data_IF_525504424733
#
_entry.id   IF_525504424733
#
_cell.length_a   1.000
_cell.length_b   1.000
_cell.length_c   1.000
_cell.angle_alpha   90.00
_cell.angle_beta   90.00
_cell.angle_gamma   90.00
#
_symmetry.space_group_name_H-M   'P 1'
#
loop_
_entity.id
_entity.type
_entity.pdbx_description
1 polymer ?
#
# COMPACT_ATOMS: atom_id res chain seq x y z
N UNK A 1 7.59 4.14 -26.02
CA UNK A 1 8.76 4.88 -25.37
C UNK A 1 9.08 5.15 -24.34
N UNK A 2 9.94 4.77 -23.51
CA UNK A 2 10.43 5.16 -22.06
C UNK A 2 10.23 6.68 -21.60
N UNK A 3 9.78 6.87 -20.56
CA UNK A 3 9.82 8.49 -20.36
C UNK A 3 10.11 8.45 -18.95
N UNK A 4 11.03 9.72 -18.45
CA UNK A 4 11.39 9.51 -16.80
C UNK A 4 10.80 10.75 -16.19
N UNK A 5 9.59 11.00 -15.12
CA UNK A 5 9.34 12.12 -14.35
C UNK A 5 10.12 12.56 -13.36
N UNK A 6 10.32 13.69 -13.58
CA UNK A 6 10.95 14.40 -11.92
C UNK A 6 10.20 14.73 -11.30
N UNK A 7 10.36 14.43 -9.80
CA UNK A 7 9.14 14.80 -8.74
C UNK A 7 10.47 15.50 -7.39
N UNK A 8 11.50 15.14 -7.82
CA UNK A 8 12.80 15.63 -6.63
C UNK A 8 13.00 14.89 -5.41
N UNK A 9 12.26 13.96 -5.87
CA UNK A 9 12.87 12.93 -5.20
C UNK A 9 12.95 11.14 -5.34
N UNK A 10 13.66 10.44 -5.18
CA UNK A 10 13.46 9.11 -5.47
C UNK A 10 12.15 8.57 -4.86
N UNK A 11 11.15 8.08 -5.90
CA UNK A 11 10.56 7.50 -4.60
C UNK A 11 10.12 5.78 -4.57
N UNK A 12 9.96 5.62 -3.10
CA UNK A 12 9.71 3.98 -2.79
C UNK A 12 8.05 3.47 -3.10
N UNK A 13 7.19 4.44 -2.86
CA UNK A 13 6.09 3.85 -3.49
C UNK A 13 5.91 4.66 -4.79
N UNK A 14 5.02 4.44 -5.31
CA UNK A 14 4.66 5.14 -7.08
C UNK A 14 3.16 4.79 -7.09
N UNK A 15 1.87 5.69 -6.81
CA UNK A 15 0.69 5.33 -6.89
C UNK A 15 -0.05 6.23 -8.32
N UNK A 16 -0.33 5.54 -9.42
CA UNK A 16 -0.61 6.53 -10.77
C UNK A 16 -2.02 6.15 -11.02
N UNK A 17 -2.66 7.29 -11.58
CA UNK A 17 -4.06 7.11 -12.32
C UNK A 17 -3.80 8.03 -13.13
N UNK A 18 -4.71 7.58 -14.33
CA UNK A 18 -5.58 8.72 -15.53
C UNK A 18 -6.27 9.40 -15.30
N UNK A 19 -5.84 10.66 -15.52
CA UNK A 19 -7.25 11.90 -15.13
C UNK A 19 -8.34 12.06 -16.49
N UNK A 20 -7.42 11.82 -17.53
CA UNK A 20 -8.00 11.97 -18.80
C UNK A 20 -8.88 11.13 -19.24
N UNK A 21 -8.89 9.89 -19.11
CA UNK A 21 -9.03 8.31 -19.45
C UNK A 21 -8.90 7.60 -18.18
N UNK A 22 -10.35 6.57 -18.56
CA UNK A 22 -10.84 5.52 -17.45
C UNK A 22 -10.07 4.74 -17.28
N UNK A 23 -8.65 4.57 -16.46
CA UNK A 23 -7.96 3.66 -15.99
C UNK A 23 -8.02 3.18 -15.13
N UNK A 24 -7.99 1.73 -14.37
CA UNK A 24 -7.28 1.44 -12.97
C UNK A 24 -6.14 2.44 -12.23
N UNK A 25 -6.29 2.33 -11.41
CA UNK A 25 -5.05 3.01 -10.37
C UNK A 25 -4.40 1.87 -10.16
N UNK A 26 -2.78 2.31 -10.48
CA UNK A 26 -1.51 1.27 -10.64
C UNK A 26 -0.57 1.63 -9.15
N UNK A 27 -0.61 0.56 -8.59
CA UNK A 27 0.61 0.96 -7.69
C UNK A 27 1.70 0.70 -7.98
N UNK A 28 2.92 0.87 -7.66
CA UNK A 28 4.61 0.22 -7.88
C UNK A 28 5.15 0.42 -6.53
N UNK A 29 6.04 -0.62 -5.98
CA UNK A 29 6.75 0.13 -4.84
C UNK A 29 8.16 -0.39 -5.13
N UNK A 30 9.19 -0.43 -4.02
CA UNK A 30 10.87 -0.64 -4.08
C UNK A 30 10.62 -2.14 -3.45
N UNK A 31 9.61 -2.68 -1.88
CA UNK A 31 9.82 -3.90 -1.85
C UNK A 31 9.31 -5.11 -2.68
N UNK A 32 8.64 -4.75 -3.83
CA UNK A 32 7.89 -5.84 -4.51
C UNK A 32 9.41 -5.68 -6.30
N UNK A 33 9.39 -4.58 -6.24
CA UNK A 33 10.26 -4.02 -7.24
C UNK A 33 9.67 -2.90 -8.15
N UNK A 34 10.30 -2.25 -8.74
CA UNK A 34 10.03 -1.51 -10.01
C UNK A 34 10.10 -2.18 -11.07
N UNK A 35 9.25 -2.60 -11.86
CA UNK A 35 8.98 -3.66 -13.12
C UNK A 35 7.81 -3.21 -13.59
N UNK A 36 8.34 -3.77 -15.56
CA UNK A 36 6.47 -4.31 -15.78
C UNK A 36 6.33 -5.42 -14.82
N UNK A 37 5.45 -5.95 -14.75
CA UNK A 37 4.75 -7.00 -13.92
C UNK A 37 4.50 -7.11 -13.06
N UNK A 38 4.68 -5.72 -12.09
CA UNK A 38 5.06 -5.41 -11.21
C UNK A 38 3.43 -4.77 -9.99
N UNK A 39 2.60 -4.05 -10.78
CA UNK A 39 1.38 -3.03 -10.77
C UNK A 39 0.74 -3.99 -9.44
N UNK A 40 0.00 -3.38 -9.11
CA UNK A 40 -0.84 -3.62 -7.80
C UNK A 40 -2.57 -2.45 -8.39
N UNK A 41 -3.79 -3.08 -8.70
CA UNK A 41 -4.99 -2.39 -8.88
C UNK A 41 -5.38 -1.64 -8.06
N UNK A 42 -5.45 -0.71 -7.04
CA UNK A 42 -6.32 -0.43 -5.97
C UNK A 42 -7.79 -0.19 -6.02
N UNK A 43 -7.97 -0.66 -7.10
CA UNK A 43 -9.90 -0.10 -7.12
C UNK A 43 -10.16 -2.09 -7.51
N UNK A 44 -9.42 -2.56 -7.90
CA UNK A 44 -9.64 -4.45 -8.24
C UNK A 44 -9.03 -5.03 -7.01
N UNK A 45 -9.43 -6.53 -6.96
CA UNK A 45 -9.31 -7.73 -5.82
C UNK A 45 -8.00 -8.17 -6.99
N UNK A 46 -7.94 -7.81 -8.05
CA UNK A 46 -6.64 -8.64 -8.40
C UNK A 46 -5.25 -8.96 -8.03
N UNK A 47 -4.80 -10.11 -8.76
CA UNK A 47 -3.22 -10.91 -8.18
C UNK A 47 -2.48 -9.33 -8.68
N UNK A 48 -1.21 -9.23 -8.15
CA UNK A 48 -0.11 -8.46 -9.00
C UNK A 48 -0.13 -8.94 -10.43
N UNK A 49 0.13 -7.67 -11.16
CA UNK A 49 0.10 -7.46 -12.80
C UNK A 49 -1.21 -8.27 -13.43
N UNK A 50 -2.38 -7.83 -12.34
CA UNK A 50 -3.80 -7.84 -12.28
C UNK A 50 -4.18 -6.71 -13.24
N UNK A 51 -3.30 -5.91 -13.88
CA UNK A 51 -3.66 -4.78 -14.89
C UNK A 51 -3.17 -5.26 -16.03
N UNK A 52 -2.29 -6.12 -16.49
CA UNK A 52 -1.18 -6.36 -17.31
C UNK A 52 -0.45 -5.69 -18.02
N UNK A 53 0.55 -5.12 -17.19
CA UNK A 53 1.46 -4.40 -17.45
C UNK A 53 2.63 -4.10 -18.58
N UNK A 54 2.31 -5.59 -18.94
CA UNK A 54 3.52 -5.83 -20.49
C UNK A 54 2.66 -5.44 -21.22
N UNK A 55 1.14 -5.83 -21.72
CA UNK A 55 0.33 -5.16 -22.63
C UNK A 55 0.00 -3.97 -22.69
N UNK A 56 -0.04 -2.94 -21.23
CA UNK A 56 -0.79 -1.37 -21.36
C UNK A 56 0.35 -0.66 -20.50
N UNK A 57 1.79 -1.19 -20.10
CA UNK A 57 2.62 -0.21 -19.03
C UNK A 57 2.73 -0.13 -17.98
N UNK A 58 3.44 0.48 -17.75
CA UNK A 58 3.73 0.70 -16.06
C UNK A 58 5.08 1.46 -15.44
N UNK A 59 5.21 0.97 -14.41
CA UNK A 59 7.10 1.84 -13.77
C UNK A 59 7.75 0.61 -14.19
N UNK A 60 8.98 1.24 -14.44
CA UNK A 60 9.85 0.41 -15.15
C UNK A 60 11.35 0.60 -13.97
N UNK A 61 10.69 1.36 -13.32
CA UNK A 61 12.54 1.84 -12.99
C UNK A 61 12.48 3.39 -11.40
N UNK A 62 12.99 3.31 -10.83
CA UNK A 62 13.07 4.79 -10.37
C UNK A 62 14.50 5.52 -10.49
N UNK A 63 14.52 7.17 -10.75
CA UNK A 63 16.02 7.51 -10.27
C UNK A 63 15.83 8.32 -8.76
N UNK A 64 17.14 9.08 -9.05
CA UNK A 64 17.61 9.95 -7.38
C UNK A 64 16.27 11.25 -7.49
N UNK A 65 16.07 11.15 -8.82
CA UNK A 65 14.83 12.54 -8.76
C UNK A 65 13.33 11.75 -9.29
N UNK A 66 13.47 11.06 -9.71
CA UNK A 66 11.89 10.71 -9.91
C UNK A 66 11.82 9.12 -10.51
N UNK A 67 10.77 9.13 -10.99
CA UNK A 67 10.97 7.29 -11.92
C UNK A 67 10.35 7.23 -13.35
N UNK A 68 10.52 6.29 -13.88
CA UNK A 68 10.45 6.06 -15.33
C UNK A 68 9.20 4.87 -16.20
N UNK A 69 8.80 5.85 -16.17
CA UNK A 69 7.39 4.97 -16.85
C UNK A 69 7.84 4.31 -18.24
N UNK A 70 7.14 3.28 -18.55
CA UNK A 70 7.29 2.24 -19.55
C UNK A 70 5.90 2.10 -20.38
N UNK A 71 6.03 1.81 -21.72
CA UNK A 71 5.15 1.78 -22.71
C UNK A 71 5.16 -0.23 -22.67
N UNK A 72 3.97 -0.68 -22.77
CA UNK A 72 3.53 -1.87 -23.15
C UNK A 72 3.45 -2.38 -24.27
N UNK A 73 3.47 -3.58 -25.15
CA UNK A 73 3.73 -4.05 -26.35
C UNK A 73 2.50 -3.68 -27.22
N UNK A 74 1.28 -3.46 -26.47
CA UNK A 74 -0.22 -3.23 -27.32
C UNK A 74 -0.20 -1.40 -27.16
N UNK A 75 0.14 -1.05 -26.02
CA UNK A 75 0.09 0.68 -25.76
C UNK A 75 0.10 1.06 -24.26
N UNK A 76 0.33 1.67 -24.08
CA UNK A 76 0.62 2.37 -22.62
C UNK A 76 -0.26 3.93 -21.48
N UNK A 77 -1.43 2.74 -21.86
CA UNK A 77 -3.00 2.88 -21.20
C UNK A 77 -2.40 3.42 -19.80
N UNK A 78 -1.89 2.68 -18.94
CA UNK A 78 -2.14 2.79 -17.53
C UNK A 78 -1.15 4.38 -17.01
N UNK A 79 -0.28 4.75 -18.03
CA UNK A 79 0.81 5.49 -17.00
C UNK A 79 1.65 6.46 -18.37
N UNK A 80 1.21 6.21 -19.65
CA UNK A 80 2.22 7.18 -20.71
C UNK A 80 1.09 7.28 -21.72
N UNK A 81 -0.11 7.20 -22.49
CA UNK A 81 -0.47 7.55 -23.36
C UNK A 81 -0.18 8.76 -23.91
N UNK A 82 0.03 8.94 -25.24
CA UNK A 82 0.02 10.53 -25.93
C UNK A 82 -1.05 10.62 -25.90
N UNK A 83 -1.45 12.40 -25.37
CA UNK A 83 -1.89 13.63 -25.49
C UNK A 83 -3.11 13.15 -23.87
N UNK A 84 -2.77 11.95 -23.52
CA UNK A 84 -3.31 11.73 -22.11
C UNK A 84 -2.67 12.55 -20.71
N UNK A 85 -3.24 12.77 -19.61
CA UNK A 85 -2.96 13.54 -18.20
C UNK A 85 -2.69 12.57 -17.09
N UNK A 86 -1.94 12.51 -16.20
CA UNK A 86 -2.08 11.07 -15.13
C UNK A 86 -1.75 12.24 -14.12
N UNK A 87 -2.04 11.54 -13.07
CA UNK A 87 -1.76 12.08 -11.69
C UNK A 87 -0.66 10.98 -10.83
N UNK A 88 0.39 11.25 -9.70
CA UNK A 88 1.11 10.24 -9.28
C UNK A 88 0.93 11.03 -7.76
N UNK A 89 0.65 10.08 -7.02
CA UNK A 89 1.10 10.14 -5.64
C UNK A 89 2.16 9.64 -4.78
N UNK A 90 3.35 10.23 -4.64
CA UNK A 90 4.60 9.51 -4.01
C UNK A 90 4.85 9.45 -2.80
N UNK A 91 5.74 8.52 -2.57
CA UNK A 91 6.64 8.37 -0.51
C UNK A 91 7.95 8.01 -0.93
N UNK A 92 8.41 8.32 -0.16
CA UNK A 92 9.85 7.88 0.25
C UNK A 92 9.75 7.14 1.47
N UNK A 93 10.31 5.70 1.56
CA UNK A 93 10.14 4.56 2.38
C UNK A 93 12.17 4.74 3.37
N UNK A 94 12.65 4.16 2.42
CA UNK A 94 14.38 4.80 2.02
C UNK A 94 15.04 3.71 2.67
N UNK A 95 14.91 3.19 4.08
CA UNK A 95 15.71 2.42 4.91
C UNK A 95 15.34 0.78 4.33
N UNK A 96 15.64 -0.37 3.65
CA UNK A 96 15.45 -1.57 3.87
C UNK A 96 15.93 -2.08 4.87
N UNK A 97 14.60 -3.32 5.46
CA UNK A 97 15.39 -3.93 6.68
C UNK A 97 14.50 -5.40 6.76
N UNK A 98 15.10 -6.37 7.75
CA UNK A 98 14.32 -7.65 7.47
C UNK A 98 14.93 -8.04 9.28
N UNK A 99 13.25 -8.99 8.98
CA UNK A 99 13.27 -9.18 10.95
C UNK A 99 12.74 -10.55 10.72
N UNK A 100 13.56 -11.60 11.04
CA UNK A 100 13.70 -13.32 11.34
C UNK A 100 13.08 -12.26 12.70
N UNK A 101 11.52 -13.26 12.96
CA UNK A 101 10.76 -13.16 13.89
C UNK A 101 11.49 -13.69 15.07
N UNK A 102 12.23 -14.92 14.78
CA UNK A 102 12.77 -16.30 15.96
C UNK A 102 13.69 -15.63 16.62
N UNK A 103 14.83 -14.53 15.77
CA UNK A 103 16.10 -14.28 16.40
C UNK A 103 15.66 -12.74 16.96
N UNK A 104 14.91 -11.70 16.94
CA UNK A 104 14.52 -10.47 17.21
C UNK A 104 13.72 -10.80 18.25
N UNK A 105 12.68 -12.18 18.19
CA UNK A 105 11.36 -11.70 19.40
C UNK A 105 10.67 -10.34 19.21
N UNK A 106 10.53 -9.61 17.74
CA UNK A 106 9.63 -9.14 17.02
C UNK A 106 8.72 -9.60 15.96
N UNK A 107 7.43 -9.44 16.90
CA UNK A 107 6.61 -10.38 15.88
C UNK A 107 6.80 -11.97 16.12
N UNK A 108 5.87 -12.53 15.11
CA UNK A 108 5.58 -14.28 15.08
C UNK A 108 6.02 -14.75 13.61
N UNK A 109 5.92 -13.98 12.87
CA UNK A 109 5.81 -14.13 11.38
C UNK A 109 6.99 -13.16 10.68
N UNK A 110 8.12 -13.91 9.64
CA UNK A 110 9.30 -12.73 9.32
C UNK A 110 8.82 -12.05 8.58
N UNK A 111 8.98 -10.64 8.76
CA UNK A 111 8.74 -9.73 7.12
C UNK A 111 10.31 -9.32 7.07
N UNK A 112 9.46 -8.81 5.93
CA UNK A 112 11.12 -7.58 5.13
C UNK A 112 10.16 -6.64 4.67
N UNK A 113 10.80 -5.00 4.71
CA UNK A 113 10.41 -4.26 3.80
C UNK A 113 11.32 -3.02 4.47
N UNK A 114 10.79 -1.08 3.66
CA UNK A 114 11.35 -0.33 3.85
C UNK A 114 10.87 0.69 4.57
N UNK A 115 11.53 0.82 5.74
CA UNK A 115 10.98 2.36 6.08
C UNK A 115 11.18 3.65 6.01
N UNK A 116 10.37 4.72 6.72
CA UNK A 116 11.18 6.56 7.03
C UNK A 116 10.41 6.35 8.53
N UNK A 117 11.21 6.20 9.73
CA UNK A 117 11.04 6.48 10.54
C UNK A 117 10.39 8.36 11.10
N UNK A 118 10.92 9.22 9.60
CA UNK A 118 10.82 10.66 10.58
C UNK A 118 9.95 10.86 9.08
N UNK A 119 9.22 10.24 8.04
CA UNK A 119 8.12 10.13 7.67
C UNK A 119 7.05 9.50 8.29
N UNK A 120 7.09 8.48 8.96
CA UNK A 120 6.35 8.20 9.30
C UNK A 120 5.74 6.97 8.34
N UNK A 121 6.61 6.17 7.35
CA UNK A 121 6.12 5.39 6.50
C UNK A 121 7.05 4.42 6.19
N UNK A 122 6.37 3.63 6.04
CA UNK A 122 6.84 1.69 5.72
C UNK A 122 6.19 0.92 4.57
N UNK A 123 6.59 0.56 3.92
CA UNK A 123 6.32 -0.76 3.00
C UNK A 123 6.83 -2.09 3.27
N UNK A 124 5.73 -3.31 3.63
CA UNK A 124 6.29 -4.47 4.73
C UNK A 124 5.73 -5.63 3.87
N UNK A 125 6.67 -6.61 3.57
CA UNK A 125 5.91 -7.64 2.67
C UNK A 125 6.26 -9.10 4.04
N UNK A 126 5.46 -9.66 4.18
CA UNK A 126 5.69 -11.45 4.41
C UNK A 126 4.85 -12.24 3.62
N UNK A 127 4.94 -13.82 3.76
CA UNK A 127 4.57 -14.91 3.46
C UNK A 127 3.42 -15.37 4.50
N UNK A 128 2.55 -15.47 4.54
CA UNK A 128 1.37 -15.97 5.20
C UNK A 128 1.39 -17.28 6.21
N UNK A 129 1.20 -17.39 7.16
CA UNK A 129 1.08 -18.88 7.96
C UNK A 129 -0.29 -19.01 7.59
N UNK A 130 -1.62 -19.16 7.37
CA UNK A 130 -2.83 -19.16 7.96
C UNK A 130 -3.38 -19.34 9.29
N UNK A 131 -2.36 -19.30 10.44
CA UNK A 131 -2.71 -18.79 11.33
C UNK A 131 -2.66 -17.43 11.74
N UNK A 132 -3.12 -16.87 12.69
CA UNK A 132 -2.71 -15.59 13.74
C UNK A 132 -1.57 -15.15 14.29
N UNK A 133 -1.48 -14.17 13.89
CA UNK A 133 0.09 -13.90 14.21
C UNK A 133 0.51 -12.29 14.32
N UNK A 134 1.43 -11.72 14.56
CA UNK A 134 2.29 -10.41 14.88
C UNK A 134 3.11 -10.40 13.83
N UNK A 135 3.01 -9.05 13.01
CA UNK A 135 4.28 -8.83 12.05
C UNK A 135 4.91 -7.35 11.94
N UNK A 136 6.37 -7.58 12.38
CA UNK A 136 6.90 -6.10 12.25
C UNK A 136 6.86 -5.00 11.29
N UNK A 137 6.66 -3.74 11.61
CA UNK A 137 6.27 -2.90 10.55
C UNK A 137 7.31 -1.82 10.74
N UNK A 138 8.59 -1.81 11.38
CA UNK A 138 9.85 -1.14 11.48
C UNK A 138 9.76 0.62 12.24
N UNK A 139 8.04 1.05 12.15
CA UNK A 139 7.89 2.73 12.36
C UNK A 139 8.33 2.98 13.37
N UNK A 140 8.96 2.22 14.65
CA UNK A 140 8.79 2.34 16.04
C UNK A 140 8.17 3.53 17.24
N UNK A 141 6.81 3.56 15.81
CA UNK A 141 5.65 4.35 16.81
C UNK A 141 4.01 2.83 15.86
N UNK A 142 3.09 3.55 16.69
CA UNK A 142 1.49 2.53 16.39
C UNK A 142 1.55 3.03 14.84
N UNK A 143 1.37 2.53 13.71
CA UNK A 143 0.60 3.26 12.65
C UNK A 143 -0.91 3.37 12.79
N UNK A 144 -1.76 5.29 12.30
CA UNK A 144 -2.65 5.03 11.97
C UNK A 144 -3.41 4.77 11.28
N UNK A 145 -2.27 4.38 9.77
CA UNK A 145 -3.07 4.26 8.68
C UNK A 145 -2.65 2.67 8.51
N UNK A 146 -3.32 1.85 8.04
CA UNK A 146 -2.77 0.22 7.22
C UNK A 146 -3.62 -0.21 6.05
N UNK A 147 -2.85 -0.22 4.76
CA UNK A 147 -3.42 -0.63 3.54
C UNK A 147 -2.38 -2.15 3.62
N UNK A 148 -3.60 -3.04 3.61
CA UNK A 148 -3.16 -4.66 3.31
C UNK A 148 -3.58 -5.19 1.86
N UNK A 149 -2.78 -6.06 1.42
CA UNK A 149 -3.29 -6.78 0.07
C UNK A 149 -2.56 -8.08 -0.03
N UNK A 150 -2.79 -8.95 -0.01
CA UNK A 150 -2.50 -10.52 -0.80
C UNK A 150 -2.26 -9.97 -2.42
N UNK A 151 -0.94 -10.20 -3.01
CA UNK A 151 -0.27 -10.12 -4.19
C UNK A 151 -0.13 -11.55 -4.69
N UNK A 152 0.20 -12.53 -4.26
CA UNK A 152 0.19 -13.67 -5.15
C UNK A 152 -1.00 -14.13 -5.62
N UNK A 153 -2.29 -13.54 -5.04
CA UNK A 153 -3.82 -14.02 -6.05
C UNK A 153 -4.55 -12.78 -5.71
N UNK A 154 -5.85 -13.27 -6.42
CA UNK A 154 -6.91 -12.29 -5.89
C UNK A 154 -7.53 -11.97 -4.70
N UNK A 155 -7.87 -11.04 -4.52
CA UNK A 155 -8.16 -11.04 -2.74
C UNK A 155 -8.41 -9.24 -2.51
N UNK A 156 -9.37 -8.57 -1.37
CA UNK A 156 -9.42 -7.65 -1.38
C UNK A 156 -8.66 -6.59 -0.52
N UNK A 157 -8.15 -5.37 -0.85
CA UNK A 157 -7.59 -4.44 0.15
C UNK A 157 -8.52 -3.99 1.47
N UNK A 158 -7.98 -4.82 2.41
CA UNK A 158 -8.00 -4.39 3.85
C UNK A 158 -7.29 -3.14 3.78
N UNK A 159 -8.06 -2.57 4.80
CA UNK A 159 -7.61 -0.72 5.37
C UNK A 159 -7.68 -0.76 7.11
N UNK A 160 -6.86 -0.91 7.43
CA UNK A 160 -6.73 -0.24 9.20
C UNK A 160 -6.66 1.17 9.12
N UNK A 161 -8.02 1.83 9.69
CA UNK A 161 -7.69 2.97 10.55
C UNK A 161 -8.05 3.01 12.05
N UNK A 162 -7.31 4.01 12.68
CA UNK A 162 -6.76 4.20 14.31
C UNK A 162 -8.33 4.24 15.10
N UNK A 163 -9.17 4.68 14.38
CA UNK A 163 -10.52 4.92 14.46
C UNK A 163 -11.62 4.24 14.71
N UNK A 164 -11.25 3.12 13.80
CA UNK A 164 -12.21 1.89 13.84
C UNK A 164 -12.09 0.85 15.00
N UNK A 165 -11.21 1.21 15.47
CA UNK A 165 -10.58 0.17 17.06
C UNK A 165 -10.26 -1.23 16.61
N UNK A 166 -9.85 -2.32 17.35
CA UNK A 166 -9.12 -2.93 16.98
C UNK A 166 -8.94 -3.95 15.99
N UNK A 167 -10.32 -4.23 15.45
CA UNK A 167 -11.09 -5.37 14.56
C UNK A 167 -11.94 -4.12 13.29
N UNK A 168 -11.53 -3.40 13.25
CA UNK A 168 -12.29 -1.97 12.23
C UNK A 168 -11.18 -2.31 10.96
N UNK A 169 -12.54 -2.49 10.25
CA UNK A 169 -11.50 -2.69 8.60
C UNK A 169 -12.60 -1.60 7.71
N UNK A 170 -12.30 -1.04 6.63
CA UNK A 170 -12.82 -0.84 5.77
C UNK A 170 -12.26 -1.59 3.92
N UNK A 171 -12.81 -1.74 2.91
CA UNK A 171 -12.59 -2.19 1.84
C UNK A 171 -12.14 -1.09 0.83
N UNK A 172 -10.59 -1.00 0.13
CA UNK A 172 -10.44 0.28 -0.37
C UNK A 172 -10.98 -0.28 -2.09
N UNK A 173 -11.09 -1.58 -2.36
CA UNK A 173 -11.89 -1.59 -3.41
C UNK A 173 -13.30 -2.06 -3.58
N UNK A 174 -14.30 -1.16 -2.72
CA UNK A 174 -15.50 -1.72 -2.31
C UNK A 174 -15.99 -0.70 -1.84
N UNK A 175 -17.29 -0.56 -2.32
CA UNK A 175 -18.87 0.84 -1.85
C UNK A 175 -19.29 0.03 -0.24
N UNK A 176 -18.42 -1.50 0.05
CA UNK A 176 -19.01 -1.80 1.50
C UNK A 176 -18.17 -0.83 2.79
N UNK A 177 -19.72 -0.48 2.97
CA UNK A 177 -19.24 -0.08 4.97
C UNK A 177 -18.15 -1.21 5.23
N UNK A 178 -17.85 0.27 6.62
CA UNK A 178 -16.68 -0.57 7.43
C UNK A 178 -16.78 -1.66 8.10
N UNK A 179 -16.68 -2.65 8.54
CA UNK A 179 -16.70 -4.08 9.61
C UNK A 179 -15.61 -4.61 10.78
N UNK A 180 -16.37 -4.56 11.47
CA UNK A 180 -15.33 -5.43 12.44
C UNK A 180 -14.84 -7.03 11.89
N UNK A 181 -13.86 -7.80 11.74
CA UNK A 181 -13.71 -8.52 11.47
C UNK A 181 -11.89 -8.78 12.04
N UNK A 182 -11.97 -9.79 13.35
CA UNK A 182 -11.04 -10.21 14.05
C UNK A 182 -10.22 -11.49 12.76
N UNK A 183 -10.54 -12.13 11.79
CA UNK A 183 -9.91 -12.72 10.77
C UNK A 183 -9.32 -11.96 9.76
N UNK A 184 -9.05 -10.78 9.97
CA UNK A 184 -8.52 -9.66 9.25
C UNK A 184 -7.10 -9.25 10.18
N UNK A 185 -7.55 -7.91 10.84
CA UNK A 185 -7.02 -7.28 12.13
C UNK A 185 -7.39 -7.73 13.16
N UNK A 186 -6.72 -8.21 14.32
CA UNK A 186 -7.29 -8.93 15.23
C UNK A 186 -7.14 -8.18 16.70
N UNK A 187 -6.19 -7.45 16.55
CA UNK A 187 -5.97 -6.86 17.46
C UNK A 187 -5.39 -5.16 17.31
N UNK A 188 -5.28 -4.11 18.23
CA UNK A 188 -4.66 -3.15 17.94
C UNK A 188 -3.16 -2.83 17.70
N UNK A 189 -2.50 -2.53 16.66
CA UNK A 189 -0.96 -2.35 15.84
C UNK A 189 -0.25 -1.89 17.32
N UNK A 190 1.34 -1.78 17.42
CA UNK A 190 1.63 -1.83 18.67
C UNK A 190 2.44 -0.38 18.13
N UNK A 191 3.64 -0.38 18.50
CA UNK A 191 5.07 0.43 17.97
C UNK A 191 5.93 -0.48 17.31
N UNK A 192 5.45 -1.74 17.36
CA UNK A 192 6.47 -2.45 16.70
C UNK A 192 5.93 -3.58 15.69
N UNK A 193 4.32 -4.10 15.82
CA UNK A 193 4.02 -4.96 15.08
C UNK A 193 2.33 -4.67 14.85
N UNK A 194 1.99 -4.99 13.53
CA UNK A 194 0.72 -5.63 13.68
C UNK A 194 0.04 -6.70 13.94
N UNK A 195 -1.17 -7.02 14.44
CA UNK A 195 -1.51 -7.91 14.59
C UNK A 195 -2.85 -8.29 13.15
N UNK A 196 -2.31 -9.90 12.93
CA UNK A 196 -3.05 -10.58 11.91
C UNK A 196 -3.97 -11.61 12.27
N UNK A 197 -5.01 -11.79 12.04
CA UNK A 197 -5.75 -13.09 12.30
C UNK A 197 -5.80 -14.22 11.30
N UNK A 198 -6.36 -14.79 10.90
CA UNK A 198 -5.96 -16.17 9.56
C UNK A 198 -6.95 -15.87 8.29
N UNK A 199 -7.47 -15.26 7.76
CA UNK A 199 -7.80 -14.55 6.99
C UNK A 199 -7.33 -14.36 5.45
N UNK A 200 -8.02 -15.33 4.75
CA UNK A 200 -7.09 -15.23 3.49
C UNK A 200 -6.92 -13.68 2.32
N UNK A 201 -7.43 -12.75 2.72
CA UNK A 201 -7.33 -11.68 2.14
C UNK A 201 -5.63 -10.88 3.05
N UNK A 202 -5.82 -11.43 4.06
CA UNK A 202 -4.40 -10.99 5.63
C UNK A 202 -3.14 -12.27 5.66
N UNK A 203 -3.48 -13.55 5.40
CA UNK A 203 -2.74 -14.41 5.91
C UNK A 203 -3.02 -15.60 5.54
N UNK A 204 -3.21 -15.74 4.41
CA UNK A 204 -2.86 -17.07 3.55
C UNK A 204 -1.82 -17.78 3.50
N UNK A 205 -1.76 -18.97 3.92
CA UNK A 205 -0.59 -20.02 4.15
C UNK A 205 0.20 -19.74 2.99
N UNK A 206 1.26 -19.72 3.13
CA UNK A 206 2.22 -19.41 1.53
C UNK A 206 1.97 -18.24 0.73
N UNK A 207 0.50 -17.81 1.05
CA UNK A 207 0.25 -16.29 0.24
C UNK A 207 1.24 -15.06 0.63
N UNK A 208 1.61 -14.40 -0.74
CA UNK A 208 2.79 -13.39 -0.60
C UNK A 208 1.65 -12.23 -0.24
N UNK A 209 1.89 -11.30 0.93
CA UNK A 209 1.45 -9.91 1.57
C UNK A 209 2.12 -8.76 1.19
N UNK A 210 1.60 -7.53 1.62
CA UNK A 210 2.29 -6.42 1.37
C UNK A 210 1.52 -5.50 2.41
N UNK A 211 1.72 -4.41 3.37
CA UNK A 211 0.99 -3.54 3.57
C UNK A 211 2.16 -2.42 3.50
N UNK A 212 1.40 -0.85 3.60
CA UNK A 212 1.57 0.49 3.54
C UNK A 212 1.22 0.84 4.65
N UNK A 213 1.81 0.62 5.48
CA UNK A 213 2.00 1.57 6.97
C UNK A 213 1.96 3.03 7.30
N UNK A 214 0.87 3.61 7.97
CA UNK A 214 1.41 5.56 7.81
C UNK A 214 1.23 5.67 9.26
N UNK A 215 1.88 7.05 9.60
CA UNK A 215 2.15 7.40 11.32
C UNK A 215 2.06 8.65 10.90
N UNK A 216 0.78 9.21 11.80
CA UNK A 216 0.94 10.75 11.71
C UNK A 216 2.28 11.55 12.14
N UNK A 217 2.61 12.33 11.71
CA UNK A 217 3.96 13.15 11.74
C UNK A 217 3.58 14.77 11.86
N UNK A 218 4.02 15.43 13.06
CA UNK A 218 3.36 16.72 13.27
C UNK A 218 4.36 17.74 12.03
N UNK A 219 3.15 18.37 11.44
CA UNK A 219 3.45 19.30 10.41
C UNK A 219 3.76 18.22 9.09
N UNK A 220 3.73 17.42 8.97
CA UNK A 220 3.56 16.83 7.81
C UNK A 220 2.59 16.19 7.49
N UNK A 221 1.99 15.04 8.45
CA UNK A 221 0.62 14.15 8.31
C UNK A 221 -0.08 14.20 9.30
N UNK A 222 -1.49 13.95 8.88
CA UNK A 222 -2.56 13.44 9.79
C UNK A 222 -3.11 12.40 9.54
N UNK A 223 -3.63 11.82 10.08
CA UNK A 223 -4.91 11.04 9.72
C UNK A 223 -5.91 11.12 10.76
N UNK A 224 -7.17 11.14 10.28
CA UNK A 224 -8.55 11.41 11.07
C UNK A 224 -9.92 10.67 10.31
N UNK A 225 -10.62 11.31 11.28
CA UNK A 225 -12.27 10.84 10.38
C UNK A 225 -13.16 12.25 10.91
N UNK A 226 -13.97 12.15 10.02
CA UNK A 226 -14.95 13.25 10.25
C UNK A 226 -16.57 12.92 10.31
N UNK A 227 -17.64 13.43 10.51
CA UNK A 227 -18.93 13.41 10.34
C UNK A 227 -19.61 14.44 9.81
N UNK A 228 -20.39 13.66 8.75
CA UNK A 228 -20.91 15.28 7.73
C UNK A 228 -22.05 15.74 8.38
N UNK A 229 -22.03 16.66 8.26
CA UNK A 229 -23.19 17.40 8.86
C UNK A 229 -24.21 17.76 7.58
N UNK A 230 -24.07 17.77 6.26
CA UNK A 230 -25.35 18.35 5.60
C UNK A 230 -25.29 19.19 5.15
N UNK A 231 -24.32 20.24 5.65
CA UNK A 231 -24.13 21.93 5.45
C UNK A 231 -23.26 22.21 4.34
N UNK A 232 -23.19 23.43 4.11
CA UNK A 232 -22.42 24.29 2.86
C UNK A 232 -21.02 24.32 3.35
N UNK A 233 -20.91 24.89 4.32
CA UNK A 233 -19.87 25.05 5.36
C UNK A 233 -19.00 23.70 5.72
N UNK A 234 -19.87 22.60 5.90
CA UNK A 234 -19.24 21.20 6.35
C UNK A 234 -18.47 21.40 7.43
N UNK A 235 -18.02 20.38 8.17
CA UNK A 235 -17.66 20.33 9.21
C UNK A 235 -15.92 20.48 9.28
N UNK A 236 -15.88 21.00 10.54
CA UNK A 236 -14.37 21.42 10.59
C UNK A 236 -13.38 20.57 11.21
N UNK A 237 -12.29 20.74 10.22
CA UNK A 237 -11.02 19.29 10.42
C UNK A 237 -10.02 20.19 11.12
N UNK A 238 -9.33 20.18 12.27
CA UNK A 238 -8.37 20.20 12.67
C UNK A 238 -7.10 19.37 12.26
#
# INVERSE_FOLDING_TARGET
>A
SNHTESIGMQPDLVWVKGRSVATDHTLFDVVRGFAVGKSLGSNTNAAEDGSNTTAYGGISGVTSDGFTVTAGSSNADYVNTSGRTYVSWNWKAGTSFTNDASSTSVGTIDSAGSVNTAAGFSIISYTGTGSAGTIAHGLGVKPDWIISKIKSTTGDWNVYHDTFGATGRIKLNSAAAGSNNTSIFAELPTSSVISVGNGGDINTSSGEHIFYCFAGKQGYSKFGTYEGNGNDDGPFIN
#
